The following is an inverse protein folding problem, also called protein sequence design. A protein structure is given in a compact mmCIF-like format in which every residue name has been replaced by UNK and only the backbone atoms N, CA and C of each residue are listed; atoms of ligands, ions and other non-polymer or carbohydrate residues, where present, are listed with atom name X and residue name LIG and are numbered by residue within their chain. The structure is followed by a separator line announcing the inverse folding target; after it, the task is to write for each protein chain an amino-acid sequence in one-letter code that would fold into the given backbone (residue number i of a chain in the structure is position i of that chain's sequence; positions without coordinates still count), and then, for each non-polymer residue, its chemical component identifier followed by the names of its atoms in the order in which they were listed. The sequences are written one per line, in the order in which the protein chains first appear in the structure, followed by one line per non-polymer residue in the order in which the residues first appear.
data_IF_945944402159
#
_entry.id   IF_945944402159
#
_cell.length_a   1.000
_cell.length_b   1.000
_cell.length_c   1.000
_cell.angle_alpha   90.00
_cell.angle_beta   90.00
_cell.angle_gamma   90.00
#
_symmetry.space_group_name_H-M   'P 1'
#
loop_
_entity.id
_entity.type
_entity.pdbx_description
1 polymer ?
#
# COMPACT_ATOMS: atom_id res chain seq x y z
N UNK A 1 -22.82 45.00 8.38
CA UNK A 1 -21.69 44.08 9.66
C UNK A 1 -20.77 42.96 8.99
N UNK A 2 -19.86 43.40 8.39
CA UNK A 2 -18.40 42.70 8.44
C UNK A 2 -18.18 41.53 9.07
N UNK A 3 -18.24 40.09 8.09
CA UNK A 3 -17.94 38.98 8.99
C UNK A 3 -16.64 38.26 8.26
N UNK A 4 -15.87 38.12 9.13
CA UNK A 4 -14.27 38.02 8.41
C UNK A 4 -14.59 35.98 8.49
N UNK A 5 -13.70 35.91 7.07
CA UNK A 5 -13.75 34.22 6.66
C UNK A 5 -13.15 33.48 7.92
N UNK A 6 -13.35 32.56 8.09
CA UNK A 6 -12.86 31.96 9.16
C UNK A 6 -12.30 31.13 8.39
N UNK A 7 -10.73 31.37 8.41
CA UNK A 7 -9.68 30.43 8.07
C UNK A 7 -9.85 28.50 8.47
N UNK A 8 -10.38 27.85 7.55
CA UNK A 8 -10.60 26.82 8.00
C UNK A 8 -8.95 26.10 7.21
N UNK A 9 -7.76 26.13 7.80
CA UNK A 9 -7.06 25.22 8.15
C UNK A 9 -7.69 23.91 8.36
N UNK A 10 -8.07 23.28 7.58
CA UNK A 10 -8.60 21.85 7.12
C UNK A 10 -7.08 20.71 7.77
N UNK A 11 -7.45 20.28 8.64
CA UNK A 11 -6.41 19.25 9.38
C UNK A 11 -5.40 18.94 8.61
N UNK A 12 -4.21 19.74 8.14
CA UNK A 12 -3.13 19.58 7.51
C UNK A 12 -2.58 17.95 7.79
N UNK A 13 -2.55 17.41 7.16
CA UNK A 13 -1.89 15.73 7.41
C UNK A 13 -1.11 15.76 8.15
N UNK A 14 -0.56 14.76 9.38
CA UNK A 14 0.82 15.14 10.34
C UNK A 14 1.63 14.53 8.76
N UNK A 15 2.48 15.72 9.41
CA UNK A 15 4.15 15.62 8.57
C UNK A 15 4.44 14.14 8.64
N UNK A 16 4.75 13.19 7.99
CA UNK A 16 5.48 11.60 7.64
C UNK A 16 7.01 11.51 8.15
N UNK A 17 7.27 11.24 9.43
CA UNK A 17 8.65 11.38 9.49
C UNK A 17 9.21 10.16 9.17
N UNK A 18 10.83 10.91 8.78
CA UNK A 18 11.47 9.83 8.15
C UNK A 18 11.70 8.54 8.59
N UNK A 19 11.10 8.16 9.73
CA UNK A 19 11.29 6.99 10.36
C UNK A 19 9.97 6.17 9.71
N UNK A 20 8.60 6.90 9.63
CA UNK A 20 7.26 6.18 8.54
C UNK A 20 8.06 6.22 7.58
N UNK A 21 8.36 6.89 6.67
CA UNK A 21 9.29 7.02 5.52
C UNK A 21 9.52 5.01 5.25
N UNK A 22 11.19 4.93 6.46
CA UNK A 22 11.24 3.85 6.29
C UNK A 22 10.33 2.26 6.80
N UNK A 23 9.65 2.87 7.79
CA UNK A 23 9.15 1.55 7.71
C UNK A 23 8.04 1.21 6.52
N UNK A 24 7.56 2.41 5.55
CA UNK A 24 7.07 2.05 4.73
C UNK A 24 7.77 1.55 3.74
N UNK A 25 8.89 1.69 2.98
CA UNK A 25 9.82 1.10 2.00
C UNK A 25 10.20 -0.63 2.68
N UNK A 26 10.07 -0.41 4.00
CA UNK A 26 9.99 -2.11 4.73
C UNK A 26 8.73 -2.78 4.15
N UNK A 27 7.98 -2.36 4.63
CA UNK A 27 6.54 -3.08 4.41
C UNK A 27 6.06 -3.13 2.80
N UNK A 28 7.06 -2.57 1.62
CA UNK A 28 6.63 -2.71 -0.10
C UNK A 28 7.97 -3.62 -0.33
N UNK A 29 8.84 -3.69 0.65
CA UNK A 29 9.75 -5.23 0.13
C UNK A 29 9.26 -6.68 0.50
N UNK A 30 8.93 -6.37 1.31
CA UNK A 30 8.54 -7.25 2.63
C UNK A 30 7.25 -7.77 1.98
N UNK A 31 6.17 -7.44 1.51
CA UNK A 31 4.63 -7.28 1.12
C UNK A 31 5.20 -7.69 -0.46
N UNK A 32 5.66 -7.31 -0.85
CA UNK A 32 5.88 -7.67 -2.43
C UNK A 32 6.44 -8.93 -2.63
N UNK A 33 7.42 -9.60 -2.01
CA UNK A 33 7.99 -10.70 -2.07
C UNK A 33 6.70 -11.78 -1.29
N UNK A 34 5.81 -11.62 -0.96
CA UNK A 34 4.95 -12.56 -0.20
C UNK A 34 3.87 -12.52 -1.32
N UNK A 35 3.28 -11.25 -2.00
CA UNK A 35 2.81 -11.37 -2.87
C UNK A 35 2.92 -12.58 -4.23
N UNK A 36 4.56 -12.03 -4.73
CA UNK A 36 4.88 -12.29 -5.35
C UNK A 36 4.95 -14.17 -5.46
N UNK A 37 5.58 -14.60 -4.47
CA UNK A 37 5.52 -15.60 -4.06
C UNK A 37 3.83 -16.50 -4.24
N UNK A 38 2.90 -15.94 -3.75
CA UNK A 38 1.74 -16.56 -4.01
C UNK A 38 1.37 -16.50 -5.24
N UNK A 39 1.39 -15.54 -5.78
CA UNK A 39 0.89 -15.59 -7.77
C UNK A 39 1.58 -16.70 -7.73
N UNK A 40 3.36 -17.08 -8.22
CA UNK A 40 3.91 -17.94 -8.44
C UNK A 40 2.90 -19.26 -8.21
N UNK A 41 2.52 -19.50 -7.28
CA UNK A 41 2.24 -20.97 -6.75
C UNK A 41 0.71 -21.07 -7.18
N UNK A 42 -0.13 -19.66 -7.78
CA UNK A 42 -1.27 -19.83 -8.20
C UNK A 42 -1.22 -20.19 -9.70
N UNK A 43 -0.44 -19.66 -10.28
CA UNK A 43 -0.09 -19.75 -11.62
C UNK A 43 0.42 -21.46 -11.92
N UNK A 44 1.27 -21.84 -11.43
CA UNK A 44 1.98 -23.25 -11.28
C UNK A 44 0.26 -24.11 -10.76
N UNK A 45 -0.12 -23.76 -10.22
CA UNK A 45 -1.42 -25.04 -9.56
C UNK A 45 -2.46 -24.60 -10.42
N UNK A 46 -2.76 -23.12 -11.90
CA UNK A 46 -3.93 -23.36 -12.36
C UNK A 46 -3.54 -24.06 -13.66
N UNK A 47 -1.89 -23.50 -14.00
CA UNK A 47 -1.57 -24.69 -15.04
C UNK A 47 -1.66 -25.95 -15.00
N UNK A 48 -1.25 -26.61 -13.92
CA UNK A 48 -1.63 -27.54 -13.50
C UNK A 48 -2.78 -28.53 -13.79
N UNK A 49 -3.45 -27.61 -13.12
CA UNK A 49 -5.27 -27.68 -13.01
C UNK A 49 -5.51 -27.88 -14.83
N UNK A 50 -5.46 -26.92 -15.67
CA UNK A 50 -6.18 -26.50 -17.07
C UNK A 50 -4.95 -27.92 -17.90
N UNK A 51 -3.78 -28.49 -17.20
CA UNK A 51 -3.09 -29.50 -17.85
C UNK A 51 -3.64 -30.71 -17.55
N UNK A 52 -4.65 -31.00 -16.50
CA UNK A 52 -5.17 -32.31 -15.72
C UNK A 52 -6.62 -32.76 -16.16
N UNK A 53 -7.49 -31.75 -17.06
CA UNK A 53 -8.57 -31.53 -17.75
C UNK A 53 -9.83 -31.72 -16.89
#
# INVERSE_FOLDING_TARGET
MFKRPSAHYGKSPQPETPYQRAAQVWDDRIGSARVQAKNWRLMAFGSLALSAG
#
